data_IF_671763600331
#
_entry.id   IF_671763600331
#
_cell.length_a   1.000
_cell.length_b   1.000
_cell.length_c   1.000
_cell.angle_alpha   90.00
_cell.angle_beta   90.00
_cell.angle_gamma   90.00
#
_symmetry.space_group_name_H-M   'P 1'
#
loop_
_entity.id
_entity.type
_entity.pdbx_description
1 polymer ?
#
# COMPACT_ATOMS: atom_id res chain seq x y z
N UNK A 1 29.20 -21.37 41.82
CA UNK A 1 28.72 -20.75 40.06
C UNK A 1 29.45 -19.68 39.92
N UNK A 2 30.47 -19.46 38.88
CA UNK A 2 31.20 -18.45 38.59
C UNK A 2 30.37 -17.36 38.15
N UNK A 3 30.43 -16.33 38.70
CA UNK A 3 30.13 -14.96 38.64
C UNK A 3 29.87 -14.73 36.84
N UNK A 4 30.50 -14.92 36.30
CA UNK A 4 31.06 -14.82 34.53
C UNK A 4 29.77 -15.91 33.76
N UNK A 5 29.30 -16.33 34.55
CA UNK A 5 28.20 -17.54 33.81
C UNK A 5 26.62 -16.62 34.14
N UNK A 6 26.32 -16.59 35.46
CA UNK A 6 25.35 -15.79 35.67
C UNK A 6 25.65 -14.17 35.36
N UNK A 7 26.19 -13.72 34.60
CA UNK A 7 26.38 -12.27 33.72
C UNK A 7 26.24 -12.38 32.68
N UNK A 8 26.79 -13.60 31.96
CA UNK A 8 26.28 -13.70 30.37
C UNK A 8 25.09 -14.15 30.34
N UNK A 9 24.27 -15.21 31.49
CA UNK A 9 23.03 -15.41 30.93
C UNK A 9 22.35 -14.27 31.49
N UNK A 10 22.09 -13.42 32.22
CA UNK A 10 21.80 -11.54 32.15
C UNK A 10 21.60 -11.38 31.09
N UNK A 11 22.54 -11.36 30.31
CA UNK A 11 22.80 -10.20 29.46
C UNK A 11 21.82 -10.59 28.27
N UNK A 12 22.38 -11.85 28.32
CA UNK A 12 21.67 -12.92 26.95
C UNK A 12 19.80 -12.55 26.95
N UNK A 13 19.16 -12.50 28.68
CA UNK A 13 17.85 -12.52 29.20
C UNK A 13 17.07 -11.04 28.61
N UNK A 14 18.25 -10.06 28.89
CA UNK A 14 17.79 -8.19 28.52
C UNK A 14 17.70 -8.20 27.56
N UNK A 15 18.78 -8.76 26.07
CA UNK A 15 18.78 -9.34 24.62
C UNK A 15 17.23 -9.65 24.40
N UNK A 16 17.28 -10.77 25.03
CA UNK A 16 15.75 -11.43 24.36
C UNK A 16 14.70 -10.18 24.97
N UNK A 17 14.48 -9.53 26.04
CA UNK A 17 13.22 -9.46 26.44
C UNK A 17 13.04 -7.39 25.46
N UNK A 18 14.36 -7.03 24.89
CA UNK A 18 14.38 -5.81 23.56
C UNK A 18 13.56 -6.31 22.41
N UNK A 19 13.92 -7.78 21.74
CA UNK A 19 13.88 -7.96 20.64
C UNK A 19 12.15 -8.22 20.15
N UNK A 20 11.22 -8.23 21.31
CA UNK A 20 9.79 -8.36 21.13
C UNK A 20 8.22 -7.22 21.32
N UNK A 21 9.26 -6.14 21.37
CA UNK A 21 8.11 -4.84 21.43
C UNK A 21 8.38 -3.70 19.87
N UNK A 22 7.89 -4.37 18.84
CA UNK A 22 7.45 -4.37 17.62
C UNK A 22 6.20 -4.29 17.73
N UNK A 23 5.32 -3.35 18.47
CA UNK A 23 4.15 -3.65 18.81
C UNK A 23 3.23 -2.78 17.48
N UNK A 24 2.89 -3.24 16.09
CA UNK A 24 2.55 -2.71 14.71
C UNK A 24 1.21 -2.15 15.41
N UNK A 25 1.01 -0.61 15.53
CA UNK A 25 0.49 0.54 16.06
C UNK A 25 -0.10 0.81 14.43
N UNK A 26 -1.42 0.17 13.98
CA UNK A 26 -2.38 1.17 12.73
C UNK A 26 -2.51 2.69 13.30
N UNK A 27 -1.53 2.96 12.70
CA UNK A 27 -2.28 4.49 12.52
C UNK A 27 -3.72 5.19 12.70
N UNK A 28 -4.42 5.39 13.35
CA UNK A 28 -5.69 5.33 13.35
C UNK A 28 -6.05 6.69 13.30
N UNK A 29 -6.48 7.50 11.95
CA UNK A 29 -6.49 9.03 11.47
C UNK A 29 -7.83 9.32 12.07
N UNK A 30 -7.75 10.65 12.40
CA UNK A 30 -9.25 11.31 13.72
C UNK A 30 -9.48 11.99 12.15
N UNK A 31 -11.01 12.22 12.02
CA UNK A 31 -11.48 13.91 10.99
C UNK A 31 -11.01 14.85 11.98
N UNK A 32 -10.99 15.77 11.50
CA UNK A 32 -10.92 16.82 11.95
C UNK A 32 -12.24 17.30 12.37
N UNK A 33 -12.57 17.99 13.87
CA UNK A 33 -13.87 18.26 14.01
C UNK A 33 -13.92 16.92 15.58
N UNK A 34 -15.75 17.90 16.21
CA UNK A 34 -16.58 16.97 16.65
C UNK A 34 -17.19 16.06 16.17
N UNK A 35 -16.36 15.10 15.76
CA UNK A 35 -17.37 14.09 15.46
C UNK A 35 -18.19 12.92 16.05
N UNK A 36 -19.37 12.27 15.56
CA UNK A 36 -19.96 11.66 16.31
C UNK A 36 -19.44 9.94 16.20
N UNK A 37 -19.11 9.28 17.23
CA UNK A 37 -18.40 8.18 16.69
C UNK A 37 -18.81 7.29 17.64
N UNK A 38 -18.90 5.96 17.06
CA UNK A 38 -19.16 4.84 18.36
C UNK A 38 -18.10 3.93 18.55
N UNK A 39 -18.01 2.98 19.00
CA UNK A 39 -16.98 2.21 19.63
C UNK A 39 -17.95 0.44 19.03
N UNK A 40 -17.47 0.06 18.31
CA UNK A 40 -17.28 -1.36 17.58
C UNK A 40 -16.64 -2.48 17.75
N UNK A 41 -17.57 -3.62 18.86
CA UNK A 41 -16.73 -4.95 18.84
C UNK A 41 -16.91 -5.81 17.98
N UNK A 42 -15.53 -5.71 17.04
CA UNK A 42 -15.37 -7.15 16.00
C UNK A 42 -14.50 -8.03 16.85
N UNK A 43 -14.55 -8.86 16.95
CA UNK A 43 -13.73 -10.26 17.21
C UNK A 43 -12.98 -9.72 18.49
N UNK A 44 -13.41 -9.28 19.79
CA UNK A 44 -13.58 -8.84 20.93
C UNK A 44 -12.14 -7.72 21.00
N UNK A 45 -12.14 -7.24 19.74
CA UNK A 45 -11.22 -5.39 19.87
C UNK A 45 -12.66 -4.29 19.71
N UNK A 46 -12.24 -3.57 20.47
CA UNK A 46 -13.02 -2.29 20.32
C UNK A 46 -12.16 -1.03 18.75
N UNK A 47 -13.02 -0.93 18.18
CA UNK A 47 -12.87 0.01 17.21
C UNK A 47 -13.63 1.05 17.16
N UNK A 48 -13.09 2.32 16.94
CA UNK A 48 -13.90 3.42 16.59
C UNK A 48 -14.33 3.68 15.71
N UNK A 49 -15.23 3.82 14.98
CA UNK A 49 -15.45 4.34 13.85
C UNK A 49 -16.61 5.81 13.56
N UNK A 50 -16.24 6.77 13.02
CA UNK A 50 -17.18 8.02 12.87
C UNK A 50 -18.54 7.95 12.30
N UNK A 51 -19.47 8.58 12.60
CA UNK A 51 -20.54 8.59 11.17
C UNK A 51 -20.65 9.50 10.24
N UNK A 52 -20.54 8.87 9.70
CA UNK A 52 -20.57 9.98 7.98
C UNK A 52 -22.14 10.95 7.75
N UNK A 53 -22.12 11.65 8.18
CA UNK A 53 -23.08 12.75 8.44
C UNK A 53 -23.26 13.38 6.92
N UNK A 54 -24.24 14.34 6.47
CA UNK A 54 -24.20 15.20 5.57
C UNK A 54 -23.23 16.59 5.94
N UNK A 55 -22.04 16.62 6.37
CA UNK A 55 -21.49 17.72 6.52
C UNK A 55 -20.22 16.46 6.23
N UNK A 56 -20.04 15.85 6.01
CA UNK A 56 -19.02 14.33 5.99
C UNK A 56 -17.94 13.99 6.91
N UNK A 57 -17.28 13.50 6.29
CA UNK A 57 -15.67 13.30 7.34
C UNK A 57 -14.46 13.98 6.72
N UNK A 58 -13.39 14.94 7.33
CA UNK A 58 -12.21 15.59 6.72
C UNK A 58 -11.22 14.80 7.62
N UNK A 59 -10.24 14.76 6.34
CA UNK A 59 -8.79 14.18 7.30
C UNK A 59 -7.83 15.11 6.54
N UNK A 60 -7.05 15.44 7.72
CA UNK A 60 -5.41 16.33 7.30
C UNK A 60 -4.20 15.50 7.89
N UNK A 61 -3.06 15.83 6.64
CA UNK A 61 -1.99 15.64 7.10
C UNK A 61 -1.82 13.73 7.47
N UNK A 62 -2.69 13.28 6.73
CA UNK A 62 -2.92 11.49 6.34
C UNK A 62 -1.55 11.34 5.81
N UNK A 63 -0.74 10.29 7.10
CA UNK A 63 0.66 9.71 6.86
C UNK A 63 1.87 10.46 6.41
N UNK A 64 1.48 11.80 7.24
CA UNK A 64 2.53 12.79 7.01
C UNK A 64 4.08 12.51 8.61
N UNK A 65 3.29 11.04 9.70
CA UNK A 65 4.46 10.96 10.16
C UNK A 65 5.65 10.11 9.61
N UNK A 66 5.05 9.13 8.43
CA UNK A 66 5.54 8.25 7.71
C UNK A 66 7.35 8.89 6.94
N UNK A 67 8.02 7.98 6.89
CA UNK A 67 8.87 8.24 5.91
C UNK A 67 9.00 9.18 4.36
N UNK A 68 10.33 10.17 3.89
CA UNK A 68 9.96 10.14 2.90
C UNK A 68 10.61 9.73 1.74
N UNK A 69 10.39 8.86 0.47
CA UNK A 69 10.38 8.30 -0.04
C UNK A 69 10.02 6.69 -0.19
N UNK A 70 9.37 6.49 0.63
CA UNK A 70 8.26 5.05 1.24
C UNK A 70 7.10 5.66 0.74
N UNK A 71 6.21 4.70 0.42
CA UNK A 71 4.74 4.70 0.36
C UNK A 71 3.93 4.07 1.61
N UNK A 72 2.71 4.78 1.44
CA UNK A 72 1.55 4.64 2.36
C UNK A 72 0.61 3.76 2.34
N UNK A 73 -0.20 3.09 2.86
CA UNK A 73 -1.47 2.57 2.89
C UNK A 73 -2.32 3.11 3.86
N UNK A 74 -3.37 3.76 2.89
CA UNK A 74 -4.91 4.54 3.40
C UNK A 74 -6.12 2.88 3.18
N UNK A 75 -6.13 2.68 4.66
CA UNK A 75 -7.32 1.94 4.57
C UNK A 75 -8.28 2.74 5.12
N UNK A 76 -9.87 2.41 4.46
CA UNK A 76 -11.09 2.97 4.35
C UNK A 76 -11.86 1.85 4.66
N UNK A 77 -12.30 1.63 6.26
CA UNK A 77 -13.48 0.81 6.36
C UNK A 77 -14.42 1.23 6.80
N UNK A 78 -15.42 0.67 6.12
CA UNK A 78 -16.93 1.62 6.45
C UNK A 78 -17.65 0.21 6.67
N UNK A 79 -19.03 0.18 7.52
CA UNK A 79 -19.99 -0.46 8.30
C UNK A 79 -21.15 0.25 7.97
N UNK A 80 -22.52 -0.02 7.26
CA UNK A 80 -23.99 0.66 7.60
C UNK A 80 -24.74 -0.14 8.87
N UNK A 81 -25.66 1.11 9.62
CA UNK A 81 -26.40 0.06 10.59
C UNK A 81 -27.61 -0.75 10.00
N UNK A 82 -27.78 -2.03 11.03
CA UNK A 82 -29.10 -2.39 10.86
C UNK A 82 -29.88 -2.83 11.97
N UNK A 83 -30.92 -2.93 11.57
CA UNK A 83 -31.99 -3.70 12.90
C UNK A 83 -32.18 -5.36 13.07
N UNK A 84 -31.96 -5.82 14.44
CA UNK A 84 -31.51 -6.87 14.02
C UNK A 84 -32.46 -8.15 13.35
N UNK A 85 -33.60 -7.75 13.24
CA UNK A 85 -34.72 -8.60 12.24
C UNK A 85 -34.52 -7.75 10.84
N UNK A 86 -33.76 -6.87 10.12
CA UNK A 86 -33.81 -6.09 9.06
C UNK A 86 -33.73 -7.06 8.21
N UNK A 87 -33.40 -6.57 6.77
CA UNK A 87 -32.88 -6.86 5.66
C UNK A 87 -31.53 -7.54 5.96
N UNK A 88 -31.09 -9.24 5.47
CA UNK A 88 -30.12 -9.69 5.62
C UNK A 88 -28.49 -9.15 4.54
N UNK A 89 -29.11 -7.80 3.87
CA UNK A 89 -27.84 -7.16 3.28
C UNK A 89 -28.71 -5.68 2.71
N UNK A 90 -27.24 -5.11 2.87
CA UNK A 90 -27.41 -3.96 2.58
C UNK A 90 -26.71 -2.92 1.87
N UNK A 91 -27.14 -1.99 1.06
CA UNK A 91 -26.47 -1.01 -0.22
C UNK A 91 -26.33 0.09 0.62
N UNK A 92 -25.16 0.70 0.55
CA UNK A 92 -24.55 1.91 0.85
C UNK A 92 -23.53 1.84 -0.11
N UNK A 93 -23.03 3.88 -0.04
CA UNK A 93 -22.58 4.44 -0.70
C UNK A 93 -21.43 5.29 -0.04
N UNK A 94 -19.99 6.37 -1.02
CA UNK A 94 -19.71 7.34 -0.49
C UNK A 94 -18.70 8.01 -1.53
N UNK A 95 -18.56 8.94 -1.52
CA UNK A 95 -17.12 9.76 -2.12
C UNK A 95 -16.26 10.07 -1.43
N UNK A 96 -15.35 9.76 -2.33
CA UNK A 96 -13.41 9.81 -1.51
C UNK A 96 -12.99 10.73 -2.29
N UNK A 97 -12.53 11.80 -1.82
CA UNK A 97 -11.80 12.96 -2.06
C UNK A 97 -10.07 12.83 -1.95
N UNK A 98 -9.16 12.94 -2.75
CA UNK A 98 -7.87 12.67 -2.11
C UNK A 98 -6.98 14.06 -2.61
N UNK A 99 -6.48 15.20 -1.98
CA UNK A 99 -6.14 16.41 -1.91
C UNK A 99 -6.85 16.98 -2.77
N UNK A 100 -7.05 17.60 -3.69
CA UNK A 100 -7.93 17.96 -4.62
C UNK A 100 -8.45 17.37 -5.98
N UNK A 101 -7.95 15.95 -6.18
CA UNK A 101 -8.28 15.19 -7.34
C UNK A 101 -9.78 14.34 -7.74
N UNK A 102 -10.13 14.63 -8.22
CA UNK A 102 -11.19 14.18 -8.98
C UNK A 102 -12.34 13.14 -7.73
N UNK A 103 -13.26 13.23 -6.91
CA UNK A 103 -13.92 12.30 -6.39
C UNK A 103 -14.65 10.99 -6.54
N UNK A 104 -13.74 10.10 -6.09
CA UNK A 104 -14.16 8.37 -6.44
C UNK A 104 -15.29 7.64 -5.80
N UNK A 105 -16.20 7.66 -6.09
CA UNK A 105 -17.50 7.41 -5.86
C UNK A 105 -17.32 5.66 -5.86
N UNK A 106 -17.31 5.23 -3.91
CA UNK A 106 -17.57 4.11 -3.84
C UNK A 106 -19.29 3.30 -3.07
N UNK A 107 -19.34 1.80 -3.65
CA UNK A 107 -20.81 1.66 -3.43
C UNK A 107 -20.40 0.06 -2.90
N UNK A 108 -21.26 -0.10 -1.76
CA UNK A 108 -20.82 -1.42 -1.53
C UNK A 108 -22.75 -2.00 -1.21
N UNK A 109 -22.72 -3.25 -1.70
CA UNK A 109 -23.96 -4.00 -0.80
C UNK A 109 -22.99 -5.36 0.13
N UNK A 110 -23.07 -5.38 1.04
CA UNK A 110 -22.89 -6.22 2.20
C UNK A 110 -23.73 -6.66 2.98
N UNK A 111 -23.96 -8.20 3.83
CA UNK A 111 -24.39 -8.87 4.82
C UNK A 111 -24.65 -8.25 5.91
N UNK A 112 -25.45 -8.13 7.27
CA UNK A 112 -25.15 -8.47 8.10
C UNK A 112 -23.78 -8.92 8.77
N UNK A 113 -23.51 -8.52 10.09
CA UNK A 113 -22.48 -9.49 10.84
C UNK A 113 -22.99 -8.83 11.82
N UNK A 114 -22.42 -9.64 12.81
CA UNK A 114 -22.46 -9.50 14.33
C UNK A 114 -21.67 -9.32 15.52
N UNK A 115 -21.21 -7.80 14.34
CA UNK A 115 -20.74 -6.48 14.84
C UNK A 115 -21.94 -5.58 15.99
N UNK A 116 -21.42 -5.17 16.94
CA UNK A 116 -22.21 -4.33 17.96
C UNK A 116 -21.73 -3.30 18.28
N UNK A 117 -22.45 -2.04 18.82
CA UNK A 117 -21.88 -1.28 19.66
C UNK A 117 -22.75 -1.32 20.79
N UNK A 118 -21.37 -1.05 22.04
CA UNK A 118 -22.58 -1.28 23.49
C UNK A 118 -22.92 0.70 23.29
N UNK A 119 -22.52 1.58 22.56
CA UNK A 119 -23.51 2.93 22.61
C UNK A 119 -24.80 2.86 21.81
N UNK A 120 -25.10 1.80 21.45
CA UNK A 120 -26.15 1.47 20.86
C UNK A 120 -26.84 0.45 20.45
N UNK A 121 -27.63 0.16 21.73
CA UNK A 121 -27.78 -1.17 21.71
C UNK A 121 -28.91 -1.95 20.90
N UNK A 122 -28.87 -3.12 20.84
CA UNK A 122 -30.28 -3.47 19.95
C UNK A 122 -30.17 -3.46 18.37
N UNK A 123 -28.90 -2.85 17.99
CA UNK A 123 -28.42 -2.82 16.65
C UNK A 123 -27.15 -3.38 16.16
N UNK A 124 -27.45 -3.79 14.85
CA UNK A 124 -25.85 -4.52 14.54
C UNK A 124 -25.48 -3.68 13.25
N UNK A 125 -24.59 -4.61 13.02
CA UNK A 125 -23.96 -3.63 11.89
C UNK A 125 -23.32 -4.48 10.14
N UNK A 126 -23.40 -3.98 9.37
CA UNK A 126 -23.00 -4.47 8.18
C UNK A 126 -21.31 -5.29 8.27
N UNK A 127 -20.84 -6.56 7.53
CA UNK A 127 -19.84 -6.66 7.10
C UNK A 127 -18.81 -5.34 6.95
N UNK A 128 -17.66 -5.41 6.96
CA UNK A 128 -16.78 -4.07 6.41
C UNK A 128 -16.74 -4.01 5.04
N UNK A 129 -17.11 -2.74 4.47
CA UNK A 129 -16.45 -2.26 3.05
C UNK A 129 -15.52 -1.47 3.53
N UNK A 130 -14.59 -2.03 2.06
CA UNK A 130 -13.24 -2.02 2.46
C UNK A 130 -12.55 -1.84 1.11
N UNK A 131 -11.48 -0.22 1.53
CA UNK A 131 -11.15 0.33 0.44
C UNK A 131 -10.03 0.20 0.67
N UNK A 132 -8.42 0.28 0.06
CA UNK A 132 -7.12 0.44 0.26
C UNK A 132 -6.56 1.63 -1.30
N UNK A 133 -5.80 2.44 -0.78
CA UNK A 133 -5.25 3.22 -1.78
C UNK A 133 -3.32 3.23 -1.18
N UNK A 134 -2.96 2.92 -1.99
CA UNK A 134 -1.25 3.05 -1.63
C UNK A 134 -0.71 4.23 -2.66
N UNK A 135 0.19 4.94 -1.67
CA UNK A 135 0.07 6.29 -2.04
C UNK A 135 1.58 6.90 -1.41
N UNK A 136 2.23 7.29 -2.48
CA UNK A 136 3.59 8.05 -1.48
C UNK A 136 3.75 8.70 -0.46
N UNK A 137 4.45 8.54 0.23
CA UNK A 137 4.70 9.96 1.44
C UNK A 137 4.70 11.03 0.91
N UNK A 138 4.13 12.03 1.63
CA UNK A 138 3.94 13.46 1.46
C UNK A 138 4.50 14.38 2.97
N UNK A 139 5.61 15.32 2.48
CA UNK A 139 5.64 15.64 3.65
C UNK A 139 4.52 16.86 4.64
N UNK A 140 3.70 16.77 3.85
CA UNK A 140 2.38 17.98 4.51
C UNK A 140 1.57 16.72 4.60
N UNK A 141 1.73 15.59 4.49
CA UNK A 141 0.15 14.21 4.35
C UNK A 141 -0.50 14.15 3.03
N UNK A 142 -1.62 13.72 3.03
CA UNK A 142 -2.63 13.82 2.50
C UNK A 142 -4.08 14.57 2.73
N UNK A 143 -5.04 15.41 2.44
CA UNK A 143 -6.33 15.88 3.01
C UNK A 143 -6.80 14.60 2.37
N UNK A 144 -8.10 14.03 3.30
CA UNK A 144 -8.74 13.18 2.40
C UNK A 144 -10.58 13.89 2.93
N UNK A 145 -11.16 13.86 1.71
CA UNK A 145 -12.54 14.25 2.18
C UNK A 145 -13.67 13.21 1.87
N UNK A 146 -14.39 12.65 2.52
CA UNK A 146 -15.78 11.61 2.25
C UNK A 146 -16.63 12.31 2.64
N UNK A 147 -17.32 11.75 1.49
CA UNK A 147 -18.74 12.68 1.34
C UNK A 147 -20.03 11.63 1.54
N UNK A 148 -21.22 11.78 1.88
CA UNK A 148 -22.19 10.50 1.81
C UNK A 148 -22.72 10.59 0.44
N UNK A 149 -23.35 9.69 -0.11
CA UNK A 149 -24.52 9.70 -0.87
C UNK A 149 -25.79 10.08 -0.38
N UNK A 150 -26.50 11.01 -1.21
CA UNK A 150 -27.75 11.10 -1.54
C UNK A 150 -28.77 10.07 -1.22
N UNK A 151 -29.18 9.51 -0.19
CA UNK A 151 -30.42 8.67 0.27
C UNK A 151 -29.90 7.36 0.86
N UNK A 152 -28.51 7.53 1.25
CA UNK A 152 -27.86 6.62 1.60
C UNK A 152 -28.05 6.03 3.36
N UNK A 153 -27.98 4.66 3.68
CA UNK A 153 -28.36 4.48 4.90
C UNK A 153 -27.04 5.48 5.98
N UNK A 154 -27.45 5.26 7.10
CA UNK A 154 -26.47 5.98 8.19
C UNK A 154 -25.04 4.69 7.62
N UNK A 155 -23.90 5.42 7.89
CA UNK A 155 -22.42 4.30 7.30
C UNK A 155 -21.40 5.37 8.34
N UNK A 156 -20.84 4.48 8.82
CA UNK A 156 -19.87 4.84 10.13
C UNK A 156 -18.27 4.20 9.36
N UNK A 157 -17.18 5.18 9.66
CA UNK A 157 -16.13 5.13 8.78
C UNK A 157 -15.13 4.93 9.83
N UNK A 158 -13.74 4.65 9.31
CA UNK A 158 -13.00 4.28 10.18
C UNK A 158 -11.58 4.28 8.78
N UNK A 159 -10.90 5.31 9.38
CA UNK A 159 -9.39 5.70 8.44
C UNK A 159 -8.27 5.41 9.16
N UNK A 160 -7.58 4.65 8.38
CA UNK A 160 -6.29 4.12 8.84
C UNK A 160 -5.02 4.39 7.69
N UNK A 161 -3.86 5.27 8.15
CA UNK A 161 -2.66 5.06 7.70
C UNK A 161 -1.68 4.31 8.11
N UNK A 162 -1.04 3.41 7.51
CA UNK A 162 -0.52 2.67 8.01
C UNK A 162 1.22 2.52 6.83
N UNK A 163 2.64 2.67 7.44
CA UNK A 163 3.56 2.24 7.02
C UNK A 163 3.18 0.78 6.55
N UNK A 164 4.34 0.56 5.22
CA UNK A 164 4.22 -0.66 5.02
C UNK A 164 4.86 -1.36 5.61
N UNK A 165 4.92 -1.70 6.96
CA UNK A 165 5.49 -2.83 8.13
C UNK A 165 5.20 -4.04 7.65
N UNK A 166 6.13 -5.03 7.10
CA UNK A 166 6.39 -5.91 6.54
C UNK A 166 6.65 -6.77 7.21
N UNK A 167 6.70 -8.53 7.56
CA UNK A 167 7.29 -9.30 8.33
C UNK A 167 6.31 -10.60 7.40
N UNK A 168 6.58 -11.69 6.53
CA UNK A 168 7.95 -12.25 6.52
C UNK A 168 7.99 -12.55 4.64
N UNK A 169 8.79 -13.41 4.56
CA UNK A 169 9.41 -14.12 3.25
C UNK A 169 8.65 -13.87 2.11
N UNK A 170 9.53 -13.31 0.73
CA UNK A 170 8.60 -13.51 -0.51
C UNK A 170 9.12 -14.96 -0.52
N UNK A 171 8.19 -15.29 -1.49
CA UNK A 171 8.05 -16.52 -2.39
C UNK A 171 9.89 -16.50 -3.33
N UNK A 172 10.36 -17.35 -3.40
CA UNK A 172 11.89 -17.84 -4.23
C UNK A 172 11.29 -17.60 -5.42
N UNK A 173 11.24 -16.71 -6.69
CA UNK A 173 9.99 -16.91 -8.06
C UNK A 173 9.60 -15.16 -8.34
N UNK A 174 10.05 -14.33 -9.25
CA UNK A 174 10.39 -12.84 -9.46
C UNK A 174 8.76 -13.43 -10.08
N UNK A 175 8.01 -12.89 -10.45
CA UNK A 175 6.30 -12.72 -11.50
C UNK A 175 6.99 -12.56 -13.26
N UNK A 176 6.59 -13.37 -13.31
CA UNK A 176 7.43 -13.24 -15.26
C UNK A 176 5.98 -12.54 -15.76
N UNK A 177 6.57 -11.93 -17.14
CA UNK A 177 5.59 -11.20 -18.15
C UNK A 177 5.08 -12.33 -18.75
N UNK A 178 3.49 -12.48 -19.07
CA UNK A 178 3.03 -13.40 -19.97
C UNK A 178 3.31 -12.72 -21.69
N UNK A 179 4.17 -11.22 -22.33
CA UNK A 179 4.09 -11.07 -23.07
C UNK A 179 5.51 -11.59 -23.13
N UNK A 180 6.32 -12.04 -23.77
CA UNK A 180 7.79 -12.31 -24.01
C UNK A 180 8.48 -10.85 -23.92
N UNK A 181 9.37 -10.93 -22.95
CA UNK A 181 10.54 -9.54 -22.96
C UNK A 181 11.73 -9.93 -22.24
N UNK A 182 12.99 -9.43 -23.18
CA UNK A 182 13.87 -9.83 -22.54
C UNK A 182 14.12 -8.88 -21.13
N UNK A 183 14.86 -10.01 -20.01
CA UNK A 183 14.90 -9.49 -18.83
C UNK A 183 16.30 -9.25 -18.94
N UNK A 184 17.25 -7.58 -18.25
CA UNK A 184 18.00 -7.44 -18.47
C UNK A 184 18.57 -7.82 -16.43
N UNK A 185 20.01 -7.80 -16.65
CA UNK A 185 20.15 -7.73 -15.39
C UNK A 185 20.61 -6.44 -14.53
N UNK A 186 20.78 -5.80 -13.11
CA UNK A 186 20.98 -5.19 -12.89
C UNK A 186 22.08 -5.84 -11.60
N UNK A 187 22.76 -5.40 -11.28
CA UNK A 187 24.38 -5.67 -10.06
C UNK A 187 23.97 -4.61 -9.36
N UNK A 188 24.19 -4.54 -8.14
CA UNK A 188 23.86 -3.96 -6.92
C UNK A 188 25.55 -4.47 -5.82
N UNK A 189 26.03 -3.59 -5.76
CA UNK A 189 27.49 -3.50 -4.84
C UNK A 189 27.28 -3.30 -3.97
N UNK A 190 27.23 -3.75 -2.73
CA UNK A 190 26.69 -3.93 -0.86
C UNK A 190 28.60 -3.98 -0.56
N UNK A 191 29.33 -3.09 -0.28
CA UNK A 191 30.28 -3.13 0.83
C UNK A 191 29.68 -3.52 2.19
N UNK A 192 31.05 -4.40 2.34
CA UNK A 192 30.72 -5.49 4.04
C UNK A 192 31.45 -5.19 4.72
N UNK A 193 31.52 -5.59 6.18
CA UNK A 193 32.46 -5.72 6.80
C UNK A 193 33.93 -7.07 6.31
N UNK A 194 33.36 -7.43 5.74
CA UNK A 194 33.95 -9.17 5.20
C UNK A 194 34.34 -8.73 3.47
N UNK A 195 34.35 -7.34 2.72
CA UNK A 195 34.41 -7.26 1.55
C UNK A 195 33.03 -7.04 0.49
N UNK A 196 33.59 -7.03 -0.82
CA UNK A 196 32.15 -6.20 -1.61
C UNK A 196 31.34 -7.43 -1.55
N UNK A 197 30.19 -7.56 -1.25
CA UNK A 197 28.74 -8.74 -2.22
C UNK A 197 28.51 -7.81 -3.37
N UNK A 198 28.15 -8.69 -4.74
CA UNK A 198 27.74 -8.12 -5.83
C UNK A 198 26.21 -9.22 -5.54
N UNK A 199 25.09 -8.55 -6.16
CA UNK A 199 23.87 -8.86 -5.79
C UNK A 199 23.51 -8.78 -7.54
N UNK A 200 23.07 -9.81 -7.99
CA UNK A 200 22.41 -9.75 -9.29
C UNK A 200 21.09 -9.69 -9.52
N UNK A 201 20.28 -9.06 -9.62
CA UNK A 201 18.64 -9.56 -10.00
C UNK A 201 18.32 -9.03 -11.69
N UNK A 202 17.36 -9.85 -12.23
CA UNK A 202 17.02 -9.59 -13.28
C UNK A 202 15.55 -8.95 -13.21
N UNK A 203 15.65 -7.98 -13.91
CA UNK A 203 14.18 -6.92 -14.85
C UNK A 203 13.72 -6.67 -15.25
N UNK A 204 12.38 -6.41 -15.92
CA UNK A 204 11.77 -5.90 -17.18
C UNK A 204 12.23 -5.10 -17.60
N UNK A 205 12.70 -4.39 -18.59
CA UNK A 205 12.55 -2.89 -19.00
C UNK A 205 11.51 -2.67 -19.70
N UNK A 206 11.04 -1.39 -19.18
CA UNK A 206 9.51 -0.56 -19.50
C UNK A 206 9.91 0.53 -20.23
N UNK A 207 10.07 1.04 -21.84
CA UNK A 207 9.81 1.82 -22.28
C UNK A 207 8.49 2.28 -23.69
N UNK A 208 8.77 3.71 -23.44
CA UNK A 208 6.78 4.65 -24.03
C UNK A 208 6.06 3.69 -24.85
N UNK A 209 6.92 2.94 -25.58
CA UNK A 209 6.21 2.34 -26.76
C UNK A 209 5.83 0.59 -26.35
N UNK A 210 6.22 0.16 -25.14
CA UNK A 210 6.25 -0.68 -24.62
C UNK A 210 4.96 -1.40 -23.59
N UNK A 211 4.81 -2.06 -23.26
CA UNK A 211 4.13 -2.66 -22.21
C UNK A 211 4.75 -3.92 -21.41
N UNK A 212 4.61 -3.98 -20.31
CA UNK A 212 4.64 -5.52 -19.58
C UNK A 212 3.04 -5.68 -18.97
N UNK A 213 3.00 -7.09 -19.36
CA UNK A 213 1.63 -7.52 -18.73
C UNK A 213 2.20 -9.29 -18.36
N UNK A 214 1.52 -9.00 -16.73
CA UNK A 214 1.70 -10.15 -15.84
C UNK A 214 -0.16 -10.66 -15.51
N UNK A 215 0.13 -12.12 -15.86
CA UNK A 215 -0.77 -13.20 -15.47
C UNK A 215 -1.12 -13.19 -13.68
N UNK A 216 -1.99 -13.23 -12.88
CA UNK A 216 -1.48 -13.21 -11.15
C UNK A 216 -3.02 -13.38 -10.85
N UNK A 217 -3.14 -14.64 -10.10
CA UNK A 217 -4.04 -15.17 -9.12
C UNK A 217 -4.43 -15.09 -8.28
N UNK A 218 -4.71 -14.35 -7.69
CA UNK A 218 -5.49 -14.21 -6.36
C UNK A 218 -6.44 -14.44 -5.54
N UNK A 219 -6.75 -14.97 -4.36
CA UNK A 219 -6.14 -13.80 -3.11
C UNK A 219 -5.03 -13.80 -3.47
N UNK A 220 -4.58 -12.39 -3.33
CA UNK A 220 -2.72 -12.22 -3.26
C UNK A 220 -2.39 -10.90 -2.95
N UNK A 221 -1.37 -10.39 -2.70
CA UNK A 221 -0.77 -9.67 -2.37
C UNK A 221 0.88 -9.27 -3.10
N UNK A 222 0.80 -8.21 -4.19
CA UNK A 222 2.19 -8.25 -4.84
C UNK A 222 2.57 -6.79 -4.42
N UNK A 223 4.23 -7.13 -4.55
CA UNK A 223 4.76 -5.84 -4.72
C UNK A 223 5.77 -6.11 -5.90
N UNK A 224 5.26 -4.66 -6.76
CA UNK A 224 5.80 -3.82 -7.75
C UNK A 224 7.43 -2.97 -7.34
N UNK A 225 8.30 -3.64 -7.75
CA UNK A 225 9.42 -2.78 -7.73
C UNK A 225 9.96 -2.24 -8.74
N UNK A 226 10.09 -1.12 -9.05
CA UNK A 226 10.88 -0.19 -9.94
C UNK A 226 11.90 0.41 -9.53
N UNK A 227 12.78 1.04 -11.01
CA UNK A 227 13.79 1.49 -10.79
C UNK A 227 14.03 2.17 -12.49
N UNK A 228 14.50 3.21 -12.12
CA UNK A 228 14.62 4.34 -13.72
C UNK A 228 16.15 4.17 -14.17
N UNK A 229 16.94 4.05 -14.98
CA UNK A 229 17.67 4.12 -16.05
C UNK A 229 18.67 5.56 -15.80
N UNK A 230 19.48 5.97 -15.52
CA UNK A 230 19.81 7.35 -15.40
C UNK A 230 20.88 7.64 -16.33
N UNK A 231 20.35 8.57 -17.33
CA UNK A 231 20.74 8.85 -18.67
C UNK A 231 21.54 10.42 -18.57
N UNK A 232 21.68 11.11 -17.82
CA UNK A 232 21.69 12.15 -17.49
C UNK A 232 22.88 12.51 -16.20
N UNK A 233 23.27 13.84 -16.36
CA UNK A 233 24.24 13.91 -15.18
C UNK A 233 23.94 14.07 -14.02
N UNK A 234 22.33 14.09 -14.03
CA UNK A 234 21.31 14.73 -12.69
C UNK A 234 21.65 13.58 -11.44
N UNK A 235 21.60 13.76 -10.13
CA UNK A 235 21.49 13.04 -9.22
C UNK A 235 20.04 12.80 -8.98
N UNK A 236 19.62 13.39 -9.34
CA UNK A 236 17.91 12.79 -9.24
C UNK A 236 16.84 13.10 -10.52
N UNK A 237 16.12 11.82 -10.12
CA UNK A 237 14.94 11.97 -11.77
C UNK A 237 13.61 11.97 -11.03
N UNK A 238 12.72 11.82 -11.71
CA UNK A 238 11.24 11.25 -11.55
C UNK A 238 10.74 10.67 -12.39
N UNK A 239 9.75 9.78 -12.50
CA UNK A 239 9.29 8.98 -13.57
C UNK A 239 7.77 8.76 -12.92
N UNK A 240 6.90 8.22 -14.04
CA UNK A 240 5.49 7.48 -13.69
C UNK A 240 5.60 6.46 -14.67
N UNK A 241 4.26 5.34 -13.73
CA UNK A 241 4.36 4.17 -14.25
C UNK A 241 2.74 4.23 -14.42
N UNK A 242 2.18 3.68 -15.21
CA UNK A 242 0.80 3.65 -15.34
C UNK A 242 0.40 2.31 -15.25
N UNK A 243 -0.02 1.39 -14.30
CA UNK A 243 -1.22 0.33 -14.51
C UNK A 243 -2.61 -0.14 -14.26
N UNK A 244 -2.73 -1.00 -15.33
CA UNK A 244 -3.86 -1.69 -15.45
C UNK A 244 -4.71 -3.10 -14.90
N UNK A 245 -5.51 -3.14 -14.48
CA UNK A 245 -5.90 -4.47 -13.75
C UNK A 245 -7.35 -5.13 -15.06
N UNK A 246 -7.13 -6.08 -15.79
CA UNK A 246 -7.86 -6.84 -16.92
C UNK A 246 -8.60 -5.64 -17.62
N UNK A 247 -7.81 -4.50 -18.03
CA UNK A 247 -8.04 -3.25 -18.73
C UNK A 247 -8.44 -1.73 -18.41
N UNK A 248 -8.87 -2.13 -17.31
CA UNK A 248 -9.16 -1.01 -16.19
C UNK A 248 -7.70 -0.47 -15.52
N UNK A 249 -8.15 0.92 -15.74
CA UNK A 249 -7.30 1.98 -15.22
C UNK A 249 -7.25 1.87 -13.48
N UNK A 250 -5.99 1.18 -13.01
CA UNK A 250 -5.66 1.54 -11.27
C UNK A 250 -5.25 2.95 -10.99
N UNK A 251 -4.46 3.44 -12.46
CA UNK A 251 -3.73 4.81 -12.34
C UNK A 251 -2.46 5.00 -12.45
N UNK A 252 -2.15 5.86 -12.57
CA UNK A 252 -0.35 6.80 -12.81
C UNK A 252 0.11 6.87 -11.61
N UNK A 253 1.39 6.10 -11.00
CA UNK A 253 2.00 6.30 -10.07
C UNK A 253 3.11 7.10 -10.17
N UNK A 254 3.20 8.38 -9.17
CA UNK A 254 4.26 8.89 -9.56
C UNK A 254 5.72 8.48 -8.90
N UNK A 255 6.90 8.77 -9.10
CA UNK A 255 8.12 8.29 -8.05
C UNK A 255 9.35 9.51 -8.25
N UNK A 256 9.72 9.55 -7.40
CA UNK A 256 11.15 10.57 -7.66
C UNK A 256 12.54 9.89 -6.53
N UNK A 257 13.41 9.63 -7.40
CA UNK A 257 14.09 8.52 -7.23
C UNK A 257 15.90 9.64 -7.24
N UNK A 258 16.64 9.08 -6.58
CA UNK A 258 17.74 9.76 -6.35
C UNK A 258 18.62 8.32 -7.40
N UNK A 259 20.34 8.76 -7.58
CA UNK A 259 21.32 7.93 -8.72
C UNK A 259 21.53 7.19 -7.69
N UNK A 260 21.86 5.97 -7.93
CA UNK A 260 22.44 4.76 -7.15
C UNK A 260 23.71 4.68 -7.26
N UNK A 261 24.68 5.19 -6.45
CA UNK A 261 26.39 5.07 -6.44
C UNK A 261 26.61 3.42 -6.51
N UNK A 262 25.89 2.51 -6.39
CA UNK A 262 26.25 1.07 -6.11
C UNK A 262 25.71 0.11 -6.96
N UNK A 263 24.55 0.73 -8.42
CA UNK A 263 23.83 0.19 -9.20
C UNK A 263 23.85 0.62 -10.48
N UNK A 264 24.17 -0.45 -10.76
CA UNK A 264 23.98 -0.53 -12.83
C UNK A 264 23.82 -1.85 -13.56
N UNK A 265 23.32 -1.07 -14.42
CA UNK A 265 22.55 -2.70 -15.76
C UNK A 265 23.80 -2.78 -16.43
N UNK A 266 23.84 -4.09 -16.13
CA UNK A 266 24.85 -4.93 -16.62
C UNK A 266 25.08 -4.77 -18.27
N UNK A 267 24.26 -5.11 -18.61
CA UNK A 267 24.27 -4.65 -20.67
C UNK A 267 24.70 -3.16 -21.13
N UNK A 268 24.63 -2.27 -20.39
CA UNK A 268 24.78 -1.15 -20.61
C UNK A 268 25.91 0.04 -20.27
N UNK A 269 26.20 -0.59 -18.78
CA UNK A 269 27.03 -0.12 -17.66
C UNK A 269 26.32 1.10 -17.02
N UNK A 270 25.14 1.68 -17.43
CA UNK A 270 24.19 2.64 -17.20
C UNK A 270 23.92 2.22 -15.29
N UNK A 271 24.02 3.48 -14.57
CA UNK A 271 23.89 3.32 -13.49
C UNK A 271 21.84 3.62 -13.35
N UNK A 272 21.26 3.26 -12.06
CA UNK A 272 20.15 3.18 -11.80
C UNK A 272 19.60 4.12 -10.59
N UNK A 273 18.37 4.04 -10.64
CA UNK A 273 17.98 4.86 -9.57
C UNK A 273 17.75 3.91 -7.92
N UNK A 274 17.84 4.61 -6.81
CA UNK A 274 17.46 3.58 -5.82
C UNK A 274 15.87 3.05 -6.36
N UNK A 275 15.77 2.00 -5.79
CA UNK A 275 14.35 1.24 -5.91
C UNK A 275 13.26 1.70 -5.27
N UNK A 276 12.02 2.09 -5.87
CA UNK A 276 11.03 2.35 -5.22
C UNK A 276 10.18 1.18 -5.66
N UNK A 277 9.14 0.79 -4.62
CA UNK A 277 8.39 0.01 -4.87
C UNK A 277 6.61 0.52 -4.51
N UNK A 278 5.67 0.14 -5.08
CA UNK A 278 3.96 -0.10 -4.82
C UNK A 278 3.16 -1.42 -4.56
N UNK A 279 2.34 -1.85 -4.09
CA UNK A 279 1.51 -2.64 -3.34
C UNK A 279 0.71 -2.67 -4.44
N UNK A 280 0.09 -3.98 -4.92
CA UNK A 280 -0.93 -4.59 -5.25
C UNK A 280 -2.29 -5.26 -4.65
N UNK A 281 -3.11 -4.96 -4.63
CA UNK A 281 -4.04 -6.13 -3.88
C UNK A 281 -4.87 -6.78 -5.20
N UNK A 282 -4.84 -8.55 -5.21
CA UNK A 282 -5.58 -8.74 -6.47
C UNK A 282 -6.56 -9.61 -6.28
N UNK A 283 -7.69 -9.60 -6.99
CA UNK A 283 -8.65 -10.30 -6.33
C UNK A 283 -8.40 -11.20 -6.30
N UNK A 284 -9.80 -12.61 -5.76
CA UNK A 284 -9.90 -13.46 -5.87
C UNK A 284 -10.23 -13.69 -7.69
N UNK A 285 -9.84 -14.75 -8.14
CA UNK A 285 -9.42 -15.26 -9.63
C UNK A 285 -8.07 -15.03 -10.62
N UNK A 286 -8.24 -15.01 -11.64
CA UNK A 286 -6.84 -14.88 -12.50
C UNK A 286 -7.02 -13.44 -13.03
N UNK A 287 -6.31 -12.51 -13.04
CA UNK A 287 -6.09 -11.23 -13.36
C UNK A 287 -4.91 -10.81 -14.32
N UNK A 288 -4.92 -9.98 -15.32
CA UNK A 288 -3.82 -9.51 -16.39
C UNK A 288 -3.71 -8.27 -15.89
N UNK A 289 -2.43 -7.96 -15.00
CA UNK A 289 -1.78 -6.49 -14.76
C UNK A 289 -1.26 -5.76 -16.09
N UNK A 290 -0.90 -4.83 -16.19
CA UNK A 290 -0.71 -4.27 -17.68
C UNK A 290 0.31 -3.36 -17.33
N UNK A 291 1.37 -2.84 -17.13
CA UNK A 291 2.53 -1.32 -17.00
C UNK A 291 2.92 -1.07 -18.32
N UNK A 292 2.67 0.26 -18.19
CA UNK A 292 3.04 1.60 -19.21
C UNK A 292 3.58 2.29 -19.14
N UNK A 293 5.00 3.16 -19.72
CA UNK A 293 4.79 4.20 -18.92
C UNK A 293 3.83 5.38 -19.78
N UNK A 294 2.93 6.12 -19.13
CA UNK A 294 2.04 7.27 -19.64
C UNK A 294 2.61 8.09 -20.87
N UNK A 295 2.47 8.32 -21.96
CA UNK A 295 2.69 9.39 -23.47
C UNK A 295 2.46 11.14 -22.41
N UNK A 296 3.79 10.57 -21.71
CA UNK A 296 3.94 12.10 -21.52
C UNK A 296 5.84 13.01 -21.57
N UNK A 297 5.78 13.95 -22.03
CA UNK A 297 7.21 14.74 -22.24
C UNK A 297 7.84 13.69 -20.88
N UNK A 298 8.08 14.17 -19.95
CA UNK A 298 8.75 13.83 -18.80
C UNK A 298 9.32 11.83 -18.87
N UNK A 299 8.66 11.42 -19.88
CA UNK A 299 8.57 9.76 -19.97
C UNK A 299 9.26 9.36 -21.26
N UNK A 300 9.67 10.41 -22.01
CA UNK A 300 9.94 9.81 -23.53
C UNK A 300 10.72 9.20 -23.71
N UNK A 301 11.45 9.08 -23.04
CA UNK A 301 13.45 8.85 -22.65
C UNK A 301 13.57 7.83 -21.70
N UNK A 302 12.85 7.27 -21.14
CA UNK A 302 13.14 6.86 -19.98
C UNK A 302 13.13 5.49 -20.01
N UNK A 303 14.13 4.63 -19.73
CA UNK A 303 13.64 3.30 -19.59
C UNK A 303 13.61 3.20 -17.85
N UNK A 304 12.16 2.11 -17.67
CA UNK A 304 11.86 1.87 -16.06
C UNK A 304 12.22 0.57 -16.50
N UNK A 305 12.80 0.04 -15.08
CA UNK A 305 12.76 -1.46 -14.78
C UNK A 305 11.94 -1.90 -13.72
N UNK A 306 11.18 -2.98 -14.23
CA UNK A 306 10.20 -3.60 -13.35
C UNK A 306 10.45 -4.44 -13.07
N UNK A 307 10.22 -5.03 -11.50
CA UNK A 307 9.73 -6.89 -10.53
C UNK A 307 9.08 -6.60 -10.33
N UNK A 308 8.36 -7.58 -10.04
CA UNK A 308 7.21 -8.10 -9.36
C UNK A 308 7.75 -9.61 -8.19
N UNK A 309 7.40 -9.46 -7.37
CA UNK A 309 7.11 -10.59 -6.17
C UNK A 309 5.68 -10.72 -5.53
N UNK A 310 5.30 -12.23 -5.10
CA UNK A 310 3.82 -11.92 -4.35
C UNK A 310 4.61 -12.34 -3.61
N UNK A 311 3.88 -11.50 -2.17
CA UNK A 311 3.64 -11.85 -0.82
C UNK A 311 2.73 -13.28 -0.27
N UNK A 312 3.11 -13.35 0.85
CA UNK A 312 2.93 -14.75 1.45
C UNK A 312 2.69 -14.31 2.98
N UNK A 313 1.12 -14.55 3.08
CA UNK A 313 0.51 -14.13 4.17
C UNK A 313 0.79 -15.53 4.90
N UNK A 314 1.44 -15.95 5.74
CA UNK A 314 1.47 -17.19 6.82
C UNK A 314 0.26 -17.52 7.05
#
# INVERSE_FOLDING_TARGET
MSQNLFYRITLLTFYFLFLNSGVIYANIEKPIGEENKILLNIVGKERAYHELDENGLNYEGVGKNFEMGDSIRIGIYSRSIKAQTGKKIRNYGFTVEIDSGEPQKLKYEKPGDDVISADRPGWNYTEAGVWYVYMPVKKQGYIIKVKPLKGNPVVYLRLTSNDLIKEDKFTEGFLETVNRQDRWRIQTNEETDSGTVVTTLYWYPLKKNKQLQYEINGPATVRVFTRIEFNNGNPKDNYYVRIREDGYDLGTYYFDTEKSEKSSVSKTGKTVGKWRSLWLNIPKGKHYYTFTLPNIEDNSDKTVYIRLKKWQED
#
